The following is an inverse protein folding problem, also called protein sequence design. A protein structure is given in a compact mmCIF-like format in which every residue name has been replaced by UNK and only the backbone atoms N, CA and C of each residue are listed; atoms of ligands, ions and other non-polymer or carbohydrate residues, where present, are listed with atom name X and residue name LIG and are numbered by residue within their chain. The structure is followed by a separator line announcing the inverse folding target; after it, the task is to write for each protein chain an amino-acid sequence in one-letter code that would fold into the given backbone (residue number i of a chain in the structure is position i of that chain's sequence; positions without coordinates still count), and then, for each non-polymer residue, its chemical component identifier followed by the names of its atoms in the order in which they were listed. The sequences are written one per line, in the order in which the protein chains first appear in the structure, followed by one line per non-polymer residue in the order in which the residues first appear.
data_IF_965825318432
#
_entry.id   IF_965825318432
#
_cell.length_a   1.000
_cell.length_b   1.000
_cell.length_c   1.000
_cell.angle_alpha   90.00
_cell.angle_beta   90.00
_cell.angle_gamma   90.00
#
_symmetry.space_group_name_H-M   'P 1'
#
loop_
_entity.id
_entity.type
_entity.pdbx_description
1 polymer ?
#
# COMPACT_ATOMS: atom_id res chain seq x y z
N UNK A 1 15.80 26.39 28.99
CA UNK A 1 16.76 25.03 28.41
C UNK A 1 15.95 24.65 27.29
N UNK A 2 16.15 24.90 26.10
CA UNK A 2 17.30 24.69 24.97
C UNK A 2 16.60 23.50 24.27
N UNK A 3 15.26 23.35 24.54
CA UNK A 3 14.77 21.82 23.48
C UNK A 3 14.71 22.45 22.17
N UNK A 4 14.36 23.52 21.98
CA UNK A 4 14.17 24.46 20.54
C UNK A 4 15.23 24.49 20.19
N UNK A 5 16.40 24.82 20.40
CA UNK A 5 17.94 25.03 19.93
C UNK A 5 18.89 24.22 19.31
N UNK A 6 18.23 22.65 19.68
CA UNK A 6 18.73 21.65 18.70
C UNK A 6 17.95 21.55 18.06
N UNK A 7 17.54 22.49 16.64
CA UNK A 7 17.62 22.70 15.57
C UNK A 7 19.08 21.78 14.60
N UNK A 8 18.79 20.74 14.44
CA UNK A 8 20.05 20.18 14.10
C UNK A 8 20.20 20.42 13.21
N UNK A 9 21.02 21.39 12.64
CA UNK A 9 22.46 21.30 11.86
C UNK A 9 22.60 20.25 10.94
N UNK A 10 21.67 19.82 10.20
CA UNK A 10 21.83 19.55 8.78
C UNK A 10 20.71 19.67 7.74
N UNK A 11 20.62 20.56 6.63
CA UNK A 11 19.96 20.88 5.94
C UNK A 11 18.72 19.73 5.21
N UNK A 12 17.90 20.02 4.38
CA UNK A 12 16.76 19.45 4.02
C UNK A 12 17.56 17.90 3.25
N UNK A 13 17.63 16.83 4.27
CA UNK A 13 17.80 15.12 3.64
C UNK A 13 16.45 14.44 3.83
N UNK A 14 15.60 15.32 4.73
CA UNK A 14 14.05 14.47 5.06
C UNK A 14 12.77 14.68 4.75
N UNK A 15 12.81 15.84 4.10
CA UNK A 15 11.26 16.29 3.42
C UNK A 15 11.08 15.06 1.89
N UNK A 16 12.44 14.87 1.36
CA UNK A 16 12.09 13.52 0.11
C UNK A 16 12.57 12.48 0.96
N UNK A 17 12.23 12.12 1.94
CA UNK A 17 12.67 10.95 2.57
C UNK A 17 11.06 10.62 3.08
N UNK A 18 11.06 11.38 3.93
CA UNK A 18 9.74 11.04 4.29
C UNK A 18 7.95 11.43 2.75
N UNK A 19 8.68 11.85 2.29
CA UNK A 19 7.25 11.78 0.90
C UNK A 19 7.60 10.69 0.53
N UNK A 20 8.88 10.08 0.22
CA UNK A 20 9.34 8.49 -0.48
C UNK A 20 8.78 7.38 0.34
N UNK A 21 8.51 7.45 1.84
CA UNK A 21 8.56 7.00 2.81
C UNK A 21 6.55 6.64 2.90
N UNK A 22 6.08 7.84 2.31
CA UNK A 22 4.40 8.01 2.57
C UNK A 22 4.09 7.24 1.12
N UNK A 23 4.76 7.80 -0.02
CA UNK A 23 4.14 7.33 -1.38
C UNK A 23 4.03 5.72 -0.81
N UNK A 24 5.69 5.01 -0.60
CA UNK A 24 6.23 3.39 -0.52
C UNK A 24 4.93 2.71 0.35
N UNK A 25 4.50 3.57 1.26
CA UNK A 25 3.28 3.15 2.68
C UNK A 25 1.73 2.95 2.18
N UNK A 26 2.05 3.85 0.71
CA UNK A 26 0.58 4.18 0.36
C UNK A 26 0.13 2.98 -0.62
N UNK A 27 1.58 2.86 -1.96
CA UNK A 27 1.58 1.34 -2.58
C UNK A 27 1.85 0.72 -2.06
N UNK A 28 2.03 0.59 -0.82
CA UNK A 28 1.94 -0.88 -0.02
C UNK A 28 0.17 -0.96 0.38
N UNK A 29 -0.22 -0.18 0.82
CA UNK A 29 -1.42 -0.23 1.20
C UNK A 29 -2.89 -0.71 0.13
N UNK A 30 -2.28 0.06 -1.20
CA UNK A 30 -3.10 -0.56 -2.42
C UNK A 30 -2.83 -1.81 -2.39
N UNK A 31 -1.14 -2.07 -2.67
CA UNK A 31 -1.39 -3.83 -2.94
C UNK A 31 -1.77 -4.68 -1.99
N UNK A 32 -1.57 -4.53 -0.79
CA UNK A 32 -2.20 -5.33 0.27
C UNK A 32 -3.62 -5.82 -0.11
N UNK A 33 -4.41 -4.48 -0.18
CA UNK A 33 -6.04 -4.22 -0.70
C UNK A 33 -6.31 -5.29 -2.04
N UNK A 34 -5.32 -5.14 -2.77
CA UNK A 34 -5.23 -5.57 -4.16
C UNK A 34 -5.25 -7.50 -4.06
N UNK A 35 -3.90 -7.74 -3.02
CA UNK A 35 -3.63 -9.17 -3.24
C UNK A 35 -5.11 -9.63 -1.98
N UNK A 36 -5.84 -8.81 -1.18
CA UNK A 36 -6.91 -10.03 -0.75
C UNK A 36 -8.14 -9.87 -1.85
N UNK A 37 -8.32 -8.46 -2.15
CA UNK A 37 -9.49 -8.78 -3.14
C UNK A 37 -9.46 -9.36 -5.02
N UNK A 38 -8.26 -9.42 -5.30
CA UNK A 38 -8.27 -9.49 -6.60
C UNK A 38 -7.53 -11.11 -6.70
N UNK A 39 -7.25 -11.55 -5.69
CA UNK A 39 -6.47 -13.11 -5.49
C UNK A 39 -6.97 -13.83 -4.64
N UNK A 40 -8.06 -13.10 -3.82
CA UNK A 40 -8.93 -14.00 -2.59
C UNK A 40 -7.74 -14.74 -1.58
N UNK A 41 -6.89 -13.83 -1.70
CA UNK A 41 -6.25 -14.43 -0.17
C UNK A 41 -6.67 -14.21 1.16
N UNK A 42 -6.18 -14.66 2.00
CA UNK A 42 -6.58 -14.60 3.35
C UNK A 42 -5.82 -13.21 3.77
N UNK A 43 -6.28 -12.67 4.59
CA UNK A 43 -5.53 -11.84 5.42
C UNK A 43 -4.08 -11.97 5.90
N UNK A 44 -4.44 -13.27 6.77
CA UNK A 44 -2.76 -13.95 7.27
C UNK A 44 -2.38 -14.15 6.47
N UNK A 45 -2.11 -14.93 4.80
CA UNK A 45 -1.12 -15.03 3.98
C UNK A 45 -0.62 -13.85 3.32
N UNK A 46 -1.74 -12.37 3.17
CA UNK A 46 -1.24 -11.39 2.66
C UNK A 46 0.03 -10.72 3.69
N UNK A 47 -0.54 -10.77 5.08
CA UNK A 47 0.06 -9.85 6.14
C UNK A 47 1.59 -11.06 6.53
N UNK A 48 1.59 -12.61 6.11
CA UNK A 48 2.88 -13.14 5.86
C UNK A 48 3.86 -13.02 4.16
N UNK A 49 3.20 -12.70 3.51
CA UNK A 49 3.96 -12.46 2.54
C UNK A 49 4.34 -10.90 2.90
N UNK A 50 3.92 -10.46 2.77
CA UNK A 50 4.47 -8.81 2.97
C UNK A 50 5.32 -8.41 4.69
N UNK A 51 5.22 -9.41 5.50
CA UNK A 51 6.23 -9.38 7.01
C UNK A 51 5.49 -8.47 7.66
N UNK A 52 3.80 -8.38 7.91
CA UNK A 52 3.27 -7.38 8.49
C UNK A 52 2.73 -8.23 9.57
N UNK A 53 1.39 -7.31 10.62
CA UNK A 53 0.91 -8.00 11.19
C UNK A 53 -0.88 -7.89 10.64
N UNK A 54 -1.36 -9.18 10.77
CA UNK A 54 -2.73 -9.24 10.11
C UNK A 54 -3.45 -7.94 10.11
N UNK A 55 -3.32 -6.97 11.17
CA UNK A 55 -4.54 -5.77 11.43
C UNK A 55 -3.87 -4.76 10.79
N UNK A 56 -2.82 -4.59 10.15
CA UNK A 56 -2.29 -4.03 9.03
C UNK A 56 -2.99 -4.17 7.80
N UNK A 57 -2.69 -5.15 7.92
CA UNK A 57 -3.67 -5.71 6.13
C UNK A 57 -4.97 -4.99 6.58
N UNK A 58 -5.67 -5.98 7.57
CA UNK A 58 -7.05 -4.91 7.66
C UNK A 58 -7.17 -3.65 7.87
N UNK A 59 -6.37 -2.77 8.67
CA UNK A 59 -6.04 -1.59 8.32
C UNK A 59 -5.99 -0.81 6.57
N UNK A 60 -5.42 -1.46 6.19
CA UNK A 60 -4.66 -0.99 4.63
C UNK A 60 -6.36 -1.04 4.12
N UNK A 61 -6.85 -2.38 4.06
CA UNK A 61 -8.40 -2.62 3.34
C UNK A 61 -9.35 -1.55 3.32
N UNK A 62 -9.52 -1.10 4.94
CA UNK A 62 -10.10 -0.03 5.17
C UNK A 62 -9.63 1.47 4.70
N UNK A 63 -8.68 1.59 4.90
CA UNK A 63 -7.94 3.14 4.42
C UNK A 63 -7.94 2.93 2.81
N UNK A 64 -8.09 2.15 2.01
CA UNK A 64 -8.16 2.07 0.43
C UNK A 64 -10.05 2.10 0.26
N UNK A 65 -10.46 1.25 1.18
CA UNK A 65 -12.11 1.64 1.03
C UNK A 65 -12.28 2.65 1.26
N UNK A 66 -12.33 3.83 1.98
CA UNK A 66 -12.75 4.37 2.80
C UNK A 66 -12.18 5.65 1.68
N UNK A 67 -11.07 5.24 0.79
CA UNK A 67 -10.96 6.42 -0.30
C UNK A 67 -11.65 6.13 -1.40
N UNK A 68 -12.19 4.68 -1.91
CA UNK A 68 -12.55 4.50 -3.19
C UNK A 68 -13.74 5.68 -3.26
N UNK A 69 -14.25 6.44 -2.48
CA UNK A 69 -15.60 7.31 -2.94
C UNK A 69 -14.45 8.44 -3.44
N UNK A 70 -13.63 8.82 -4.34
CA UNK A 70 -12.53 9.75 -4.83
C UNK A 70 -12.54 8.81 -6.00
N UNK A 71 -13.30 9.47 -7.11
CA UNK A 71 -12.87 8.71 -8.52
C UNK A 71 -11.84 8.39 -9.24
N UNK A 72 -10.63 9.52 -9.32
CA UNK A 72 -9.25 9.21 -9.53
C UNK A 72 -8.88 8.41 -8.87
N UNK A 73 -9.29 8.47 -7.78
CA UNK A 73 -8.21 7.21 -6.90
C UNK A 73 -8.66 5.73 -7.19
N UNK A 74 -10.26 5.61 -7.22
CA UNK A 74 -11.19 4.29 -7.58
C UNK A 74 -10.54 3.94 -9.50
N UNK A 75 -10.56 4.66 -9.68
CA UNK A 75 -10.15 4.50 -11.14
C UNK A 75 -8.49 4.04 -11.48
N UNK A 76 -7.59 4.59 -10.32
CA UNK A 76 -6.16 4.31 -10.33
C UNK A 76 -6.33 2.17 -9.37
N UNK A 77 -7.27 2.45 -8.51
CA UNK A 77 -7.51 1.20 -8.34
C UNK A 77 -8.10 0.10 -9.09
N UNK A 78 -8.88 0.37 -9.66
CA UNK A 78 -9.64 -0.42 -11.04
C UNK A 78 -8.87 -0.69 -11.77
N UNK A 79 -7.43 0.00 -12.30
CA UNK A 79 -6.54 0.12 -13.13
C UNK A 79 -5.49 -0.86 -12.75
N UNK A 80 -5.33 -1.18 -11.64
CA UNK A 80 -4.57 -2.18 -10.86
C UNK A 80 -4.99 -3.34 -10.74
N UNK A 81 -5.83 -3.59 -10.28
CA UNK A 81 -6.97 -4.94 -10.08
C UNK A 81 -6.94 -5.68 -11.41
N UNK A 82 -7.31 -4.64 -12.79
CA UNK A 82 -7.29 -5.56 -14.04
C UNK A 82 -6.02 -5.82 -14.49
N UNK A 83 -5.30 -5.13 -14.28
CA UNK A 83 -3.50 -5.61 -14.46
C UNK A 83 -3.20 -6.84 -13.96
N UNK A 84 -3.41 -6.99 -12.48
CA UNK A 84 -3.27 -8.05 -11.85
C UNK A 84 -4.21 -9.54 -12.39
N UNK A 85 -5.35 -9.01 -12.84
CA UNK A 85 -6.12 -9.95 -13.13
C UNK A 85 -5.55 -10.27 -14.27
N UNK A 86 -5.30 -9.89 -15.20
CA UNK A 86 -4.58 -10.18 -16.52
C UNK A 86 -3.13 -11.22 -16.40
N UNK A 87 -2.33 -10.29 -15.30
CA UNK A 87 -0.92 -10.84 -15.14
C UNK A 87 -1.46 -12.65 -14.42
N UNK A 88 -1.84 -13.20 -13.31
CA UNK A 88 -2.42 -14.08 -12.81
C UNK A 88 -3.34 -14.95 -13.19
N UNK A 89 -4.23 -14.02 -14.72
CA UNK A 89 -4.99 -14.84 -15.51
C UNK A 89 -4.47 -15.72 -16.34
N UNK A 90 -3.08 -15.51 -17.05
CA UNK A 90 -2.00 -15.62 -17.70
C UNK A 90 -1.35 -16.90 -17.05
N UNK A 91 -1.01 -16.40 -15.74
CA UNK A 91 -0.65 -18.19 -14.91
C UNK A 91 -1.25 -19.38 -14.81
N UNK A 92 -2.72 -19.02 -14.99
CA UNK A 92 -3.14 -20.17 -14.58
C UNK A 92 -3.66 -21.14 -15.80
N UNK A 93 -2.43 -20.50 -17.11
CA UNK A 93 -2.83 -21.24 -18.53
C UNK A 93 -1.64 -22.20 -18.24
N UNK A 94 -0.43 -22.29 -17.57
CA UNK A 94 0.70 -22.98 -17.61
C UNK A 94 0.49 -24.18 -16.42
N UNK A 95 -0.53 -25.05 -17.00
CA UNK A 95 -0.29 -26.63 -15.93
C UNK A 95 -0.03 -27.53 -17.15
#
# INVERSE_FOLDING_TARGET
MVAGEMMALTGPRTAAGRDRRFAVMHVQQIAMYVCHVALRLSMTDVASGFGRDRTTVGYACARVEDRRDDRAFDDLVGAVERVVHAIFAGKRNHG
#
